data_IF_916295066628
#
_entry.id   IF_916295066628
#
_cell.length_a   1.000
_cell.length_b   1.000
_cell.length_c   1.000
_cell.angle_alpha   90.00
_cell.angle_beta   90.00
_cell.angle_gamma   90.00
#
_symmetry.space_group_name_H-M   'P 1'
#
loop_
_entity.id
_entity.type
_entity.pdbx_description
1 polymer ?
#
# COMPACT_ATOMS: atom_id res chain seq x y z
N UNK A 1 -20.55 17.39 -11.68
CA UNK A 1 -19.21 18.04 -11.32
C UNK A 1 -18.83 16.99 -10.12
N UNK A 2 -19.45 16.98 -8.98
CA UNK A 2 -18.55 15.93 -8.05
C UNK A 2 -18.42 14.96 -8.45
N UNK A 3 -19.05 13.85 -9.67
CA UNK A 3 -18.37 12.92 -9.73
C UNK A 3 -17.27 13.16 -10.47
N UNK A 4 -16.78 13.77 -11.27
CA UNK A 4 -15.55 14.16 -12.06
C UNK A 4 -14.57 14.85 -11.16
N UNK A 5 -14.57 15.16 -9.80
CA UNK A 5 -13.43 15.56 -8.95
C UNK A 5 -13.21 14.54 -8.20
N UNK A 6 -14.57 13.30 -7.95
CA UNK A 6 -13.91 12.02 -7.50
C UNK A 6 -13.17 11.37 -8.05
N UNK A 7 -13.51 11.11 -9.43
CA UNK A 7 -12.62 10.50 -10.34
C UNK A 7 -10.93 11.39 -10.44
N UNK A 8 -10.83 12.23 -10.32
CA UNK A 8 -9.92 12.98 -10.81
C UNK A 8 -8.73 12.95 -8.98
N UNK A 9 -9.39 12.89 -7.90
CA UNK A 9 -8.92 12.87 -6.76
C UNK A 9 -8.38 10.89 -6.64
N UNK A 10 -9.25 10.36 -7.36
CA UNK A 10 -8.76 8.60 -7.52
C UNK A 10 -7.58 8.49 -8.03
N UNK A 11 -7.02 8.77 -9.46
CA UNK A 11 -6.46 8.99 -10.25
C UNK A 11 -5.29 9.55 -9.66
N UNK A 12 -5.32 10.92 -9.45
CA UNK A 12 -3.98 11.66 -8.01
C UNK A 12 -3.57 10.76 -7.43
N UNK A 13 -4.71 9.84 -6.27
CA UNK A 13 -4.02 9.49 -5.33
C UNK A 13 -3.24 7.74 -5.68
N UNK A 14 -3.59 7.14 -7.14
CA UNK A 14 -3.01 5.61 -7.61
C UNK A 14 -1.80 6.14 -8.14
N UNK A 15 -1.67 7.38 -8.54
CA UNK A 15 -0.41 8.09 -9.21
C UNK A 15 0.67 8.46 -8.14
N UNK A 16 0.25 9.44 -6.96
CA UNK A 16 1.03 9.49 -5.86
C UNK A 16 1.26 8.75 -4.95
N UNK A 17 0.47 7.86 -4.96
CA UNK A 17 1.45 6.46 -3.82
C UNK A 17 1.98 5.64 -4.24
N UNK A 18 1.99 5.41 -5.31
CA UNK A 18 3.76 5.07 -5.85
C UNK A 18 4.75 5.83 -5.52
N UNK A 19 4.93 6.88 -5.34
CA UNK A 19 5.91 7.73 -5.14
C UNK A 19 6.57 8.16 -3.88
N UNK A 20 5.49 7.90 -3.23
CA UNK A 20 5.72 8.22 -1.87
C UNK A 20 6.12 7.04 -1.43
N UNK A 21 5.77 5.75 -1.46
CA UNK A 21 6.48 4.48 -1.01
C UNK A 21 7.96 4.15 -1.66
N UNK A 22 7.96 4.60 -3.22
CA UNK A 22 9.20 4.18 -3.01
C UNK A 22 10.19 5.09 -2.23
N UNK A 23 10.04 6.34 -2.49
CA UNK A 23 11.04 7.48 -1.95
C UNK A 23 10.67 7.14 -0.03
N UNK A 24 10.04 6.67 0.60
CA UNK A 24 10.12 5.70 2.13
C UNK A 24 10.67 4.77 1.78
N UNK A 25 11.14 3.93 0.92
CA UNK A 25 11.95 2.59 0.72
C UNK A 25 13.39 3.35 1.11
N UNK A 26 13.18 3.99 -0.34
CA UNK A 26 14.84 3.94 -1.09
C UNK A 26 15.79 5.24 -0.05
N UNK A 27 14.87 5.84 0.84
CA UNK A 27 16.05 7.02 1.22
C UNK A 27 15.15 6.64 2.91
N UNK A 28 14.41 5.95 3.32
CA UNK A 28 14.31 6.16 5.17
C UNK A 28 14.64 4.67 5.19
N UNK A 29 13.87 3.67 4.48
CA UNK A 29 14.31 1.96 5.14
C UNK A 29 15.40 1.70 4.43
N UNK A 30 15.93 2.08 3.42
CA UNK A 30 17.61 1.60 2.70
C UNK A 30 18.53 2.03 3.76
N UNK A 31 18.23 3.25 4.25
CA UNK A 31 19.52 4.16 5.03
C UNK A 31 19.36 3.16 6.65
N UNK A 32 18.44 2.55 6.85
CA UNK A 32 18.30 1.40 8.66
C UNK A 32 18.99 0.57 8.26
N UNK A 33 18.45 -0.13 7.03
CA UNK A 33 18.72 -1.72 6.68
C UNK A 33 19.62 -1.76 5.44
N UNK A 34 20.26 -2.35 5.32
CA UNK A 34 21.24 -2.02 3.98
C UNK A 34 20.66 -3.44 2.85
N UNK A 35 19.30 -3.08 2.06
CA UNK A 35 18.31 -3.54 1.41
C UNK A 35 18.35 -2.99 -0.28
N UNK A 36 18.12 -3.88 -0.90
CA UNK A 36 17.77 -3.18 -2.28
C UNK A 36 16.97 -2.15 -2.50
N UNK A 37 16.98 -1.38 -3.32
CA UNK A 37 16.36 -0.14 -3.69
C UNK A 37 15.07 -0.15 -4.66
N UNK A 38 13.74 0.17 -4.51
CA UNK A 38 12.95 -0.23 -5.32
C UNK A 38 12.91 0.90 -6.13
N UNK A 39 12.23 0.36 -7.52
CA UNK A 39 11.40 1.30 -8.72
C UNK A 39 10.18 1.92 -8.45
N UNK A 40 9.89 2.71 -9.05
CA UNK A 40 8.14 3.55 -9.05
C UNK A 40 7.14 2.08 -9.17
N UNK A 41 7.78 1.48 -10.52
CA UNK A 41 6.85 0.20 -10.94
C UNK A 41 6.85 -0.86 -10.18
N UNK A 42 7.75 -1.69 -9.45
CA UNK A 42 7.68 -2.49 -8.29
C UNK A 42 7.08 -2.02 -7.06
N UNK A 43 6.76 -0.45 -7.01
CA UNK A 43 6.15 0.15 -5.61
C UNK A 43 4.14 0.39 -6.25
N UNK A 44 3.98 0.49 -7.78
CA UNK A 44 2.87 0.29 -8.05
C UNK A 44 2.57 -1.07 -7.96
N UNK A 45 3.08 -1.58 -8.58
CA UNK A 45 2.77 -3.18 -8.54
C UNK A 45 2.65 -3.93 -7.22
N UNK A 46 3.11 -3.51 -5.98
CA UNK A 46 3.04 -3.75 -4.99
C UNK A 46 1.75 -3.17 -4.47
N UNK A 47 1.53 -2.32 -4.21
CA UNK A 47 0.03 -1.38 -3.98
C UNK A 47 -1.54 -2.21 -4.97
N UNK A 48 -1.21 -2.12 -6.43
CA UNK A 48 -2.11 -3.23 -6.59
C UNK A 48 -2.30 -4.81 -6.75
N UNK A 49 -1.23 -5.33 -5.69
CA UNK A 49 -0.98 -6.49 -5.55
C UNK A 49 -1.82 -6.63 -3.97
N UNK A 50 -1.47 -5.69 -3.10
CA UNK A 50 -2.11 -5.10 -2.03
C UNK A 50 -3.86 -5.39 -1.85
N UNK A 51 -4.51 -4.58 -2.69
CA UNK A 51 -5.75 -4.11 -3.49
C UNK A 51 -6.32 -5.18 -3.66
N UNK A 52 -5.67 -6.38 -4.34
CA UNK A 52 -6.30 -7.34 -4.58
C UNK A 52 -5.97 -8.59 -3.72
N UNK A 53 -5.15 -8.73 -2.90
CA UNK A 53 -4.88 -9.32 -1.41
C UNK A 53 -5.83 -8.97 -0.57
N UNK A 54 -6.34 -7.95 -0.30
CA UNK A 54 -7.23 -6.85 0.82
C UNK A 54 -7.83 -6.19 0.15
N UNK A 55 -9.24 -6.83 -1.06
CA UNK A 55 -10.10 -6.02 -1.34
C UNK A 55 -10.53 -4.90 -0.08
N UNK A 56 -10.84 -3.53 -0.01
CA UNK A 56 -11.78 -3.08 0.88
C UNK A 56 -13.38 -3.58 1.04
N UNK A 57 -13.43 -4.32 2.14
CA UNK A 57 -14.92 -4.89 2.34
C UNK A 57 -15.38 -3.72 2.73
N UNK A 58 -16.15 -2.91 1.64
CA UNK A 58 -17.30 -2.14 1.75
C UNK A 58 -18.52 -2.60 2.71
N UNK A 59 -18.67 -2.15 4.17
CA UNK A 59 -19.61 -1.66 4.59
C UNK A 59 -20.65 -2.87 5.57
N UNK A 60 -19.93 -3.83 6.74
CA UNK A 60 -21.29 -4.07 7.49
C UNK A 60 -20.86 -3.51 8.65
N UNK A 61 -22.12 -2.83 9.24
CA UNK A 61 -22.05 -2.80 10.67
C UNK A 61 -21.68 -2.72 11.60
N UNK A 62 -20.33 -1.86 12.09
CA UNK A 62 -19.87 -1.86 13.16
C UNK A 62 -20.36 -2.31 14.58
N UNK A 63 -19.67 -3.55 14.75
CA UNK A 63 -19.90 -4.31 15.75
C UNK A 63 -18.13 -3.94 16.57
N UNK A 64 -18.03 -4.62 18.05
CA UNK A 64 -16.90 -4.09 18.69
C UNK A 64 -15.67 -5.72 17.63
N UNK A 65 -16.46 -6.34 17.22
CA UNK A 65 -15.46 -7.67 16.96
C UNK A 65 -15.58 -7.11 15.29
N UNK A 66 -15.98 -6.26 14.43
CA UNK A 66 -15.46 -5.87 13.17
C UNK A 66 -14.68 -4.53 13.59
N UNK A 67 -14.50 -3.83 14.47
CA UNK A 67 -13.23 -3.35 14.65
C UNK A 67 -11.98 -3.89 14.76
N UNK A 68 -11.69 -4.94 15.56
CA UNK A 68 -10.92 -5.87 15.82
C UNK A 68 -10.43 -6.17 14.56
N UNK A 69 -11.40 -6.71 13.71
CA UNK A 69 -11.02 -7.24 12.46
C UNK A 69 -10.58 -6.34 11.61
N UNK A 70 -10.93 -5.26 11.71
CA UNK A 70 -10.43 -3.68 10.87
C UNK A 70 -9.37 -3.79 11.06
N UNK A 71 -8.96 -3.61 12.00
CA UNK A 71 -7.88 -3.19 12.84
C UNK A 71 -6.69 -4.32 12.68
N UNK A 72 -7.03 -5.65 12.59
CA UNK A 72 -6.02 -6.81 12.43
C UNK A 72 -5.72 -6.79 10.77
N UNK A 73 -6.95 -6.29 9.88
CA UNK A 73 -6.46 -6.70 8.47
C UNK A 73 -6.06 -5.36 7.72
N UNK A 74 -5.92 -4.47 8.73
CA UNK A 74 -4.89 -2.77 8.14
C UNK A 74 -3.55 -3.18 8.78
N UNK A 75 -3.60 -4.16 10.25
CA UNK A 75 -1.54 -4.27 10.18
C UNK A 75 -1.54 -5.18 9.42
N UNK A 76 -2.46 -5.86 9.11
CA UNK A 76 -1.69 -7.72 8.13
C UNK A 76 -1.55 -6.90 6.92
N UNK A 77 -2.03 -5.72 6.49
CA UNK A 77 -1.99 -5.31 5.06
C UNK A 77 -0.36 -4.45 4.78
N UNK A 78 -0.77 -3.76 5.71
CA UNK A 78 0.84 -2.92 5.88
C UNK A 78 2.50 -4.15 6.44
N UNK A 79 2.08 -5.21 6.99
CA UNK A 79 3.04 -6.27 7.70
C UNK A 79 3.69 -7.17 6.00
N UNK A 80 2.34 -7.48 5.04
CA UNK A 80 2.45 -7.85 3.79
C UNK A 80 2.73 -7.24 2.78
N UNK A 81 2.59 -5.58 3.02
CA UNK A 81 2.80 -5.01 2.14
C UNK A 81 5.03 -4.80 2.23
N UNK A 82 4.94 -4.66 3.73
CA UNK A 82 6.75 -4.38 3.77
C UNK A 82 7.18 -5.62 3.63
N UNK A 83 7.00 -6.59 3.81
CA UNK A 83 7.18 -8.14 3.60
C UNK A 83 7.84 -8.81 2.04
N UNK A 84 6.99 -7.71 1.10
CA UNK A 84 6.38 -8.02 -0.38
C UNK A 84 7.72 -7.16 -0.91
N UNK A 85 7.84 -5.88 -0.32
CA UNK A 85 8.81 -4.79 -0.58
C UNK A 85 9.87 -5.27 -0.34
N UNK A 86 10.27 -5.98 0.79
CA UNK A 86 11.25 -6.48 0.74
C UNK A 86 11.92 -7.59 0.12
N UNK A 87 11.28 -8.59 -0.41
CA UNK A 87 10.88 -9.71 -1.17
C UNK A 87 11.44 -9.03 -2.64
N UNK A 88 10.54 -7.94 -3.25
CA UNK A 88 11.21 -7.54 -4.25
C UNK A 88 12.47 -6.87 -4.22
N UNK A 89 13.20 -5.84 -3.39
CA UNK A 89 14.44 -5.36 -3.49
C UNK A 89 15.52 -6.81 -3.24
N UNK A 90 14.93 -8.02 -2.81
CA UNK A 90 16.09 -9.08 -3.21
C UNK A 90 16.32 -9.64 -4.48
N UNK A 91 14.91 -9.39 -5.71
CA UNK A 91 15.48 -9.71 -6.99
C UNK A 91 15.72 -8.50 -8.03
N UNK A 92 16.58 -7.79 -6.92
CA UNK A 92 17.52 -6.56 -7.72
C UNK A 92 18.21 -6.92 -8.28
#
# INVERSE_FOLDING_TARGET
MKRLGIILGFVFVIVASPFVVQYGWNEIITTIIPVGKITVWQAFGMDMLLSFIFPVSSSKKISEEDYSYAVKSSISKIITCAFLIWLASLFI
#
